data_IF_487401807935
#
_entry.id   IF_487401807935
#
_cell.length_a   1.000
_cell.length_b   1.000
_cell.length_c   1.000
_cell.angle_alpha   90.00
_cell.angle_beta   90.00
_cell.angle_gamma   90.00
#
_symmetry.space_group_name_H-M   'P 1'
#
loop_
_entity.id
_entity.type
_entity.pdbx_description
1 polymer ?
#
# COMPACT_ATOMS: atom_id res chain seq x y z
N UNK A 1 -12.32 -12.74 4.87
CA UNK A 1 -10.39 -13.54 4.81
C UNK A 1 -9.07 -12.55 5.27
N UNK A 2 -9.24 -11.70 5.26
CA UNK A 2 -8.02 -10.29 5.35
C UNK A 2 -8.64 -8.74 6.06
N UNK A 3 -7.79 -8.53 6.84
CA UNK A 3 -8.32 -6.73 7.34
C UNK A 3 -7.51 -5.97 6.64
N UNK A 4 -8.24 -4.94 6.08
CA UNK A 4 -7.87 -4.02 4.96
C UNK A 4 -7.45 -2.53 5.85
N UNK A 5 -6.26 -1.82 6.46
CA UNK A 5 -6.57 -0.48 6.83
C UNK A 5 -6.68 0.67 5.69
N UNK A 6 -7.48 1.68 6.15
CA UNK A 6 -7.62 2.59 4.86
C UNK A 6 -7.37 3.99 6.03
N UNK A 7 -6.42 4.11 5.25
CA UNK A 7 -5.45 6.05 5.15
C UNK A 7 -6.87 7.12 4.82
N UNK A 8 -8.52 7.32 4.99
CA UNK A 8 -9.69 7.81 4.04
C UNK A 8 -9.48 8.97 3.43
N UNK A 9 -8.48 10.21 4.53
CA UNK A 9 -8.94 11.60 3.84
C UNK A 9 -7.21 11.53 3.61
N UNK A 10 -6.52 10.39 3.34
CA UNK A 10 -4.31 10.44 2.98
C UNK A 10 -3.75 11.48 4.11
N UNK A 11 -4.24 11.38 5.13
CA UNK A 11 -3.41 12.31 6.17
C UNK A 11 -2.38 12.04 7.07
N UNK A 12 -2.23 10.63 6.82
CA UNK A 12 -1.22 9.34 7.77
C UNK A 12 -0.12 9.77 7.05
N UNK A 13 0.88 9.96 8.36
CA UNK A 13 2.36 10.13 8.29
C UNK A 13 2.61 8.60 8.50
N UNK A 14 4.04 8.36 7.92
CA UNK A 14 4.47 6.78 7.73
C UNK A 14 4.42 6.56 9.52
N UNK A 15 4.82 7.14 10.34
CA UNK A 15 5.12 6.90 11.83
C UNK A 15 3.85 6.40 12.36
N UNK A 16 2.64 7.25 12.01
CA UNK A 16 1.40 6.58 12.57
C UNK A 16 1.28 5.66 11.85
N UNK A 17 0.67 5.11 10.81
CA UNK A 17 0.53 4.35 9.73
C UNK A 17 1.04 2.77 10.76
N UNK A 18 2.94 3.14 10.73
CA UNK A 18 3.18 1.79 11.33
C UNK A 18 2.87 1.25 12.10
N UNK A 19 2.57 2.32 13.05
CA UNK A 19 2.39 2.21 14.55
C UNK A 19 0.99 1.50 14.71
N UNK A 20 0.07 1.89 13.93
CA UNK A 20 -1.75 1.41 13.31
C UNK A 20 -1.43 -0.49 12.83
N UNK A 21 -0.72 -0.65 11.98
CA UNK A 21 -0.43 -1.74 11.44
C UNK A 21 0.45 -2.90 12.34
N UNK A 22 1.23 -2.61 13.21
CA UNK A 22 1.50 -3.12 14.15
C UNK A 22 -0.02 -3.43 15.25
N UNK A 23 -0.66 -2.53 15.57
CA UNK A 23 -1.20 -2.79 16.68
C UNK A 23 -2.67 -3.60 16.31
N UNK A 24 -2.76 -4.03 14.60
CA UNK A 24 -3.53 -4.47 14.46
C UNK A 24 -3.19 -5.63 13.88
N UNK A 25 -2.22 -6.16 13.34
CA UNK A 25 -1.18 -7.03 13.49
C UNK A 25 -1.50 -7.85 14.94
N UNK A 26 -1.12 -7.26 15.69
CA UNK A 26 -1.07 -7.99 16.88
C UNK A 26 -2.94 -8.38 17.47
N UNK A 27 -3.47 -7.53 17.08
CA UNK A 27 -5.17 -7.88 17.13
C UNK A 27 -5.37 -9.21 16.25
N UNK A 28 -5.07 -9.64 15.70
CA UNK A 28 -5.93 -10.38 14.61
C UNK A 28 -4.83 -11.19 13.65
N UNK A 29 -4.71 -12.74 13.56
CA UNK A 29 -4.47 -13.94 13.08
C UNK A 29 -5.13 -13.62 11.36
N UNK A 30 -5.13 -13.08 11.07
CA UNK A 30 -5.79 -13.20 9.16
C UNK A 30 -4.62 -12.27 8.72
N UNK A 31 -4.75 -12.30 7.50
CA UNK A 31 -3.83 -11.20 6.70
C UNK A 31 -4.06 -9.80 6.30
N UNK A 32 -3.13 -8.38 6.52
CA UNK A 32 -3.57 -7.63 6.61
C UNK A 32 -3.28 -6.66 5.12
N UNK A 33 -4.01 -5.92 5.48
CA UNK A 33 -3.71 -4.71 3.43
C UNK A 33 -3.35 -3.30 3.92
N UNK A 34 -3.29 -2.90 2.92
CA UNK A 34 -3.41 -1.53 2.67
C UNK A 34 -4.19 -0.59 2.08
N UNK A 35 -5.23 0.44 2.33
CA UNK A 35 -5.56 1.23 0.86
C UNK A 35 -5.60 2.95 1.53
N UNK A 36 -4.88 3.55 0.91
CA UNK A 36 -4.34 4.87 0.94
C UNK A 36 -4.49 5.88 0.03
N UNK A 37 -5.06 6.66 0.65
CA UNK A 37 -5.45 8.17 -0.55
C UNK A 37 -4.19 8.73 -0.47
N UNK A 38 -3.93 9.65 -1.10
CA UNK A 38 -2.65 10.80 -1.84
C UNK A 38 -2.74 12.35 -1.13
N UNK A 39 -3.63 12.64 -0.04
CA UNK A 39 -3.79 14.03 0.16
C UNK A 39 -2.82 14.82 0.13
N UNK A 40 -1.39 14.18 1.05
CA UNK A 40 -0.23 14.63 1.51
C UNK A 40 0.98 13.96 0.78
N UNK A 41 0.33 13.69 -0.22
CA UNK A 41 1.91 13.01 -1.16
C UNK A 41 2.07 11.68 -0.41
N UNK A 42 1.43 11.03 0.53
CA UNK A 42 2.19 9.75 1.02
C UNK A 42 1.87 8.22 0.74
N UNK A 43 0.42 8.51 -0.40
CA UNK A 43 0.56 7.15 -0.34
C UNK A 43 1.32 6.11 -0.85
N UNK A 44 2.22 5.96 -2.06
CA UNK A 44 2.91 5.50 -2.47
C UNK A 44 4.08 5.01 -1.09
N UNK A 45 4.70 6.02 -0.44
CA UNK A 45 5.67 5.89 0.44
C UNK A 45 5.07 4.91 1.59
N UNK A 46 3.53 5.33 1.75
CA UNK A 46 3.02 4.71 2.95
C UNK A 46 2.36 3.08 2.60
N UNK A 47 2.44 3.31 1.50
CA UNK A 47 2.15 1.62 0.97
C UNK A 47 3.19 0.85 0.84
N UNK A 48 4.44 0.90 0.61
CA UNK A 48 5.70 0.34 0.56
C UNK A 48 6.11 -0.10 2.06
N UNK A 49 6.05 1.47 2.89
CA UNK A 49 6.02 0.69 4.18
C UNK A 49 4.92 -0.01 4.71
N UNK A 50 4.08 -0.18 4.67
CA UNK A 50 3.01 -1.13 5.20
C UNK A 50 3.35 -2.95 4.51
N UNK A 51 4.01 -2.81 3.45
CA UNK A 51 4.37 -3.63 2.72
C UNK A 51 5.79 -4.73 3.57
N UNK A 52 6.30 -3.55 3.82
CA UNK A 52 8.01 -3.84 4.81
C UNK A 52 7.65 -4.44 6.41
N UNK A 53 6.46 -3.93 6.46
CA UNK A 53 5.65 -4.34 8.00
C UNK A 53 5.06 -5.28 8.16
N UNK A 54 5.05 -6.19 6.80
CA UNK A 54 4.20 -7.14 6.54
C UNK A 54 2.57 -7.46 6.40
N UNK A 55 2.14 -6.18 5.50
CA UNK A 55 1.19 -5.95 4.58
C UNK A 55 1.05 -6.94 3.47
N UNK A 56 0.21 -8.11 3.19
CA UNK A 56 0.20 -8.64 2.18
C UNK A 56 -0.72 -8.16 0.64
N UNK A 57 -1.29 -7.38 0.91
CA UNK A 57 -2.46 -6.71 0.22
C UNK A 57 -2.28 -4.98 -0.11
N UNK A 58 -1.76 -4.79 -1.32
CA UNK A 58 -2.37 -3.36 -1.45
C UNK A 58 -3.03 -2.56 -2.09
N UNK A 59 -4.37 -1.75 -1.80
CA UNK A 59 -5.08 -1.52 -2.76
C UNK A 59 -5.07 -0.27 -3.53
N UNK A 60 -5.13 0.25 -4.40
CA UNK A 60 -5.32 1.40 -5.08
C UNK A 60 -5.33 1.57 -6.76
N UNK A 61 -4.96 2.24 -7.39
CA UNK A 61 -5.48 2.47 -8.79
C UNK A 61 -4.18 2.32 -9.54
N UNK A 62 -4.45 2.07 -11.03
CA UNK A 62 -3.61 2.85 -12.49
C UNK A 62 -3.39 4.13 -12.25
N UNK A 63 -2.33 4.69 -12.34
CA UNK A 63 -1.97 5.84 -12.32
C UNK A 63 -2.15 7.00 -11.24
N UNK A 64 -2.92 6.33 -9.70
CA UNK A 64 -3.21 6.95 -8.83
C UNK A 64 -4.50 7.47 -8.57
N UNK A 65 -5.86 7.01 -9.99
CA UNK A 65 -7.00 7.99 -9.74
C UNK A 65 -7.45 7.71 -8.92
N UNK A 66 -8.59 8.77 -8.46
CA UNK A 66 -9.19 8.66 -7.11
C UNK A 66 -10.09 10.13 -6.94
N UNK A 67 -10.82 9.58 -6.08
CA UNK A 67 -11.16 11.46 -4.98
C UNK A 67 -10.22 11.84 -4.74
N UNK A 68 -10.32 13.62 -5.14
CA UNK A 68 -9.40 14.67 -4.29
C UNK A 68 -7.92 14.45 -4.95
N UNK A 69 -7.06 14.22 -4.00
CA UNK A 69 -5.82 13.67 -4.45
C UNK A 69 -5.81 12.45 -5.53
N UNK A 70 -6.37 11.65 -5.30
CA UNK A 70 -6.36 10.41 -5.92
C UNK A 70 -5.88 9.47 -4.75
N UNK A 71 -5.75 7.75 -5.51
CA UNK A 71 -5.44 6.83 -4.34
C UNK A 71 -4.03 6.40 -4.73
N UNK A 72 -3.43 5.27 -3.85
CA UNK A 72 -1.89 4.80 -3.96
C UNK A 72 -2.20 4.43 -5.56
N UNK A 73 -0.76 5.03 -5.94
CA UNK A 73 -0.61 4.82 -7.78
C UNK A 73 -0.01 3.50 -7.85
N UNK A 74 -0.86 2.43 -8.70
CA UNK A 74 -0.17 1.04 -8.80
C UNK A 74 0.84 1.02 -9.78
N UNK A 75 1.12 2.11 -10.50
CA UNK A 75 1.99 2.18 -12.14
C UNK A 75 3.23 2.53 -10.92
N UNK A 76 3.22 2.99 -10.21
CA UNK A 76 4.35 3.14 -9.59
C UNK A 76 4.50 2.26 -8.14
N UNK A 77 3.77 1.34 -7.49
CA UNK A 77 4.16 0.98 -6.06
C UNK A 77 4.33 -0.60 -6.79
N UNK A 78 3.93 -1.21 -7.93
CA UNK A 78 4.11 -2.14 -8.43
C UNK A 78 5.74 -2.22 -8.81
N UNK A 79 6.14 -1.36 -9.46
CA UNK A 79 7.51 -1.76 -10.03
C UNK A 79 8.61 -1.67 -8.80
N UNK A 80 8.32 -0.82 -7.93
CA UNK A 80 9.26 -0.89 -6.72
C UNK A 80 8.77 -2.05 -5.87
N UNK A 81 7.99 -2.69 -5.72
CA UNK A 81 7.95 -3.58 -4.94
C UNK A 81 8.54 -4.66 -6.08
N UNK A 82 8.05 -5.07 -7.00
CA UNK A 82 8.72 -6.33 -7.47
C UNK A 82 10.15 -6.10 -8.69
N UNK A 83 10.47 -5.12 -8.73
CA UNK A 83 11.95 -4.97 -10.09
C UNK A 83 13.07 -4.42 -8.43
N UNK A 84 12.73 -3.68 -7.49
CA UNK A 84 13.67 -3.39 -6.30
C UNK A 84 13.39 -3.81 -5.25
N UNK A 85 12.16 -4.29 -4.98
CA UNK A 85 12.46 -5.63 -3.57
C UNK A 85 11.83 -6.85 -3.46
N UNK A 86 11.97 -7.64 -4.69
CA UNK A 86 12.33 -8.49 -5.35
C UNK A 86 10.95 -9.49 -4.80
N UNK A 87 9.25 -8.58 -4.44
CA UNK A 87 8.18 -9.05 -4.20
C UNK A 87 7.63 -9.81 -5.82
N UNK A 88 7.09 -10.68 -5.75
CA UNK A 88 5.81 -11.49 -6.68
C UNK A 88 4.47 -10.74 -6.48
N UNK A 89 4.38 -9.82 -7.41
CA UNK A 89 3.29 -8.86 -7.59
C UNK A 89 2.35 -9.09 -8.68
N UNK A 90 2.81 -8.85 -9.80
CA UNK A 90 1.89 -9.31 -11.13
C UNK A 90 3.24 -10.57 -12.11
N UNK A 91 2.27 -11.38 -12.97
CA UNK A 91 3.17 -11.66 -13.70
C UNK A 91 4.58 -11.37 -14.65
N UNK A 92 5.83 -11.84 -14.74
CA UNK A 92 7.23 -11.09 -14.71
C UNK A 92 6.69 -11.10 -16.36
N UNK A 93 6.04 -11.05 -17.11
CA UNK A 93 5.39 -11.47 -18.92
C UNK A 93 4.46 -9.79 -18.52
N UNK A 94 3.98 -9.62 -17.62
CA UNK A 94 3.55 -7.87 -17.75
C UNK A 94 4.13 -6.86 -16.92
N UNK A 95 5.44 -7.38 -16.74
CA UNK A 95 6.70 -6.56 -16.33
C UNK A 95 7.07 -6.01 -17.48
N UNK A 96 7.50 -6.54 -18.86
CA UNK A 96 7.84 -5.55 -20.09
C UNK A 96 7.59 -4.83 -20.10
N UNK A 97 8.84 -3.72 -20.97
CA UNK A 97 8.21 -2.72 -21.55
C UNK A 97 7.32 -2.49 -22.93
#
# INVERSE_FOLDING_TARGET
>A
DSVVLCDTNGGSVQAFLLKAMSDVQAAVNIPVGIHAHNDIDMAVANSIAAVESGAVQVQGTMNGYGERCGNANLCTIIPILQLKMGYDCIPAESMTE
#
